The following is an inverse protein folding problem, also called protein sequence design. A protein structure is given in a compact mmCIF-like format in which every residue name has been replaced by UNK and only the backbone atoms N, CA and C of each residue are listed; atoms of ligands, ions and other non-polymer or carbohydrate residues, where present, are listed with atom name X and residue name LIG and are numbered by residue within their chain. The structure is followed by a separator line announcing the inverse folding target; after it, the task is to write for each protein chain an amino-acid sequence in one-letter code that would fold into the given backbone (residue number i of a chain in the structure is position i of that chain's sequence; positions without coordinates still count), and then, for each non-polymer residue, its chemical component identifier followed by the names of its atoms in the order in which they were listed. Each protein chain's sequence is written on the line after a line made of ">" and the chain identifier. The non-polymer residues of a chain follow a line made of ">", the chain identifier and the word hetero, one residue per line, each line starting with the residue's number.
data_IF_746984600831
#
_entry.id   IF_746984600831
#
_cell.length_a   1.000
_cell.length_b   1.000
_cell.length_c   1.000
_cell.angle_alpha   90.00
_cell.angle_beta   90.00
_cell.angle_gamma   90.00
#
_symmetry.space_group_name_H-M   'P 1'
#
loop_
_entity.id
_entity.type
_entity.pdbx_description
1 polymer ?
#
# COMPACT_ATOMS: atom_id res chain seq x y z
N UNK A 1 12.33 -9.14 19.05
CA UNK A 1 11.04 -10.47 18.82
C UNK A 1 10.52 -10.25 17.14
N UNK A 2 9.72 -11.21 17.38
CA UNK A 2 9.17 -11.44 16.29
C UNK A 2 7.51 -12.42 16.67
N UNK A 3 6.70 -11.78 16.27
CA UNK A 3 5.11 -12.51 16.16
C UNK A 3 4.77 -13.75 15.01
N UNK A 4 4.15 -14.45 14.76
CA UNK A 4 3.65 -14.81 13.39
C UNK A 4 2.29 -14.72 13.91
N UNK A 5 1.58 -14.27 13.20
CA UNK A 5 0.50 -13.80 13.09
C UNK A 5 -0.48 -14.73 12.32
N UNK A 6 -0.30 -14.80 10.82
CA UNK A 6 -1.10 -16.30 10.43
C UNK A 6 0.25 -17.11 9.43
N UNK A 7 -0.35 -18.26 9.15
CA UNK A 7 0.48 -19.16 8.40
C UNK A 7 -0.51 -19.27 7.07
N UNK A 8 -0.26 -19.28 5.48
CA UNK A 8 -0.67 -19.84 4.41
C UNK A 8 0.26 -20.65 3.51
N UNK A 9 -0.39 -21.44 2.14
CA UNK A 9 0.02 -22.00 1.27
C UNK A 9 0.18 -21.06 0.53
N UNK A 10 1.60 -20.54 -0.45
CA UNK A 10 1.80 -20.04 -1.56
C UNK A 10 1.24 -21.33 -2.89
N UNK A 11 0.21 -21.33 -3.56
CA UNK A 11 -0.25 -22.47 -4.63
C UNK A 11 0.68 -21.84 -5.87
N UNK A 12 1.58 -20.72 -5.96
CA UNK A 12 1.74 -20.42 -6.82
C UNK A 12 3.36 -20.58 -6.93
N UNK A 13 4.54 -20.83 -5.52
CA UNK A 13 5.51 -20.98 -5.37
C UNK A 13 5.60 -22.37 -4.54
N UNK A 14 4.08 -22.76 -4.28
CA UNK A 14 3.96 -24.38 -3.69
C UNK A 14 5.03 -24.68 -2.30
N UNK A 15 5.01 -23.51 -1.75
CA UNK A 15 5.59 -23.76 -0.69
C UNK A 15 4.88 -23.06 0.92
N UNK A 16 5.08 -23.23 2.15
CA UNK A 16 4.62 -22.70 3.24
C UNK A 16 4.86 -21.88 3.79
N UNK A 17 4.19 -20.20 3.76
CA UNK A 17 4.54 -18.84 4.35
C UNK A 17 4.06 -18.75 5.33
N UNK A 18 4.91 -17.56 6.25
CA UNK A 18 4.30 -16.97 7.49
C UNK A 18 4.80 -15.76 7.68
N UNK A 19 3.42 -15.31 8.03
CA UNK A 19 3.05 -13.67 7.59
C UNK A 19 3.71 -13.51 9.44
N UNK A 20 4.77 -12.60 9.54
CA UNK A 20 5.23 -12.32 10.75
C UNK A 20 5.62 -10.82 10.88
N UNK A 21 4.76 -10.61 11.95
CA UNK A 21 5.10 -9.03 12.67
C UNK A 21 6.56 -8.82 13.58
N UNK A 22 7.17 -7.43 13.28
CA UNK A 22 8.03 -7.46 14.19
C UNK A 22 7.99 -6.84 15.51
N UNK A 23 7.67 -6.91 16.78
CA UNK A 23 6.89 -6.68 18.13
C UNK A 23 8.59 -4.74 18.29
N UNK A 24 7.47 -3.84 17.64
CA UNK A 24 8.17 -2.47 18.26
C UNK A 24 8.84 -1.90 16.96
N UNK A 25 8.56 -2.28 16.39
CA UNK A 25 8.46 -2.22 14.50
C UNK A 25 7.05 -1.42 13.70
N UNK A 26 7.21 -0.62 12.64
CA UNK A 26 6.59 -0.24 12.01
C UNK A 26 6.03 -1.41 11.18
N UNK A 27 4.54 -1.63 10.64
CA UNK A 27 3.81 -3.07 10.10
C UNK A 27 4.25 -2.69 8.45
N UNK A 28 4.70 -1.57 8.23
CA UNK A 28 5.15 -1.25 6.77
C UNK A 28 6.31 -2.75 6.54
N UNK A 29 7.01 -2.91 7.46
CA UNK A 29 8.14 -3.83 7.90
C UNK A 29 7.53 -5.43 7.71
N UNK A 30 5.97 -5.42 8.02
CA UNK A 30 5.27 -6.88 8.27
C UNK A 30 5.78 -7.88 6.77
N UNK A 31 6.16 -8.91 7.08
CA UNK A 31 6.20 -9.87 5.52
C UNK A 31 6.13 -10.75 5.75
N UNK A 32 5.76 -12.18 4.73
CA UNK A 32 5.72 -13.63 4.47
C UNK A 32 7.32 -13.82 4.27
N UNK A 33 7.04 -14.86 5.32
CA UNK A 33 8.76 -15.27 4.99
C UNK A 33 8.60 -17.23 5.44
N UNK A 34 9.53 -17.77 4.31
CA UNK A 34 9.25 -19.03 4.34
C UNK A 34 9.56 -19.83 5.85
N UNK A 35 9.45 -21.01 5.95
CA UNK A 35 9.61 -22.08 7.58
C UNK A 35 10.83 -21.96 7.50
N UNK A 36 12.22 -21.87 6.33
CA UNK A 36 13.22 -22.11 7.08
C UNK A 36 13.84 -20.47 7.56
N UNK A 37 13.19 -19.07 7.12
CA UNK A 37 13.40 -18.24 8.08
C UNK A 37 12.93 -18.00 9.36
N UNK A 38 12.18 -19.19 9.72
CA UNK A 38 11.54 -19.42 11.02
C UNK A 38 12.87 -19.74 12.23
N UNK A 39 13.48 -19.06 12.51
CA UNK A 39 14.22 -19.60 13.88
C UNK A 39 13.23 -19.94 15.12
N UNK A 40 12.30 -20.79 14.99
CA UNK A 40 11.28 -21.86 15.95
C UNK A 40 12.51 -22.02 17.27
N UNK A 41 12.84 -20.68 17.91
CA UNK A 41 13.62 -21.10 18.96
C UNK A 41 12.50 -20.71 20.30
N UNK A 42 11.78 -21.92 20.31
CA UNK A 42 11.25 -22.55 21.63
C UNK A 42 10.81 -24.02 21.15
N UNK A 43 11.74 -25.03 21.77
CA UNK A 43 11.18 -26.21 22.02
C UNK A 43 10.39 -26.26 23.14
N UNK A 44 9.18 -27.03 22.72
CA UNK A 44 7.68 -27.14 23.53
C UNK A 44 7.94 -27.62 24.62
N UNK A 45 8.81 -27.23 25.47
CA UNK A 45 9.33 -27.16 27.22
C UNK A 45 8.79 -26.67 28.07
N UNK A 46 8.69 -25.16 27.41
CA UNK A 46 8.91 -23.64 28.58
C UNK A 46 7.83 -22.85 28.95
N UNK A 47 6.80 -23.34 28.47
CA UNK A 47 5.34 -22.62 28.22
C UNK A 47 4.89 -22.46 29.62
N UNK A 48 4.56 -23.96 30.38
CA UNK A 48 4.02 -23.94 31.70
C UNK A 48 4.37 -23.94 32.79
N UNK A 49 5.17 -22.65 33.09
CA UNK A 49 5.61 -22.31 34.43
C UNK A 49 6.11 -20.61 34.09
N UNK A 50 4.85 -20.22 34.80
CA UNK A 50 4.90 -19.11 35.73
C UNK A 50 3.43 -18.03 35.42
N UNK A 51 2.59 -18.77 35.85
CA UNK A 51 1.32 -17.71 36.41
C UNK A 51 1.42 -18.06 38.19
N UNK A 52 2.12 -16.63 38.88
CA UNK A 52 1.96 -16.10 40.20
C UNK A 52 2.40 -14.71 39.98
N UNK A 53 1.65 -13.76 39.88
CA UNK A 53 1.89 -12.40 41.05
C UNK A 53 3.08 -11.41 41.10
N UNK A 54 2.97 -9.79 41.36
CA UNK A 54 2.19 -9.18 41.18
C UNK A 54 2.67 -8.03 40.70
N UNK A 55 1.94 -6.99 40.37
CA UNK A 55 2.35 -5.37 39.88
C UNK A 55 3.39 -4.83 41.04
N UNK A 56 3.61 -4.13 40.36
CA UNK A 56 5.12 -2.58 41.14
C UNK A 56 5.01 -1.60 39.72
N UNK A 57 4.68 -0.71 40.12
CA UNK A 57 5.18 0.71 39.10
C UNK A 57 6.14 1.54 38.56
N UNK A 58 6.30 2.12 38.00
CA UNK A 58 7.54 3.42 37.50
C UNK A 58 8.98 3.59 37.56
N UNK A 59 9.31 3.56 36.80
CA UNK A 59 10.13 4.76 36.37
C UNK A 59 10.53 5.57 35.18
N UNK A 60 10.20 6.84 34.86
CA UNK A 60 10.38 7.45 33.32
C UNK A 60 11.38 8.00 33.86
N UNK A 61 12.38 8.29 32.41
CA UNK A 61 13.65 9.61 32.31
C UNK A 61 13.64 9.39 30.75
N UNK A 62 14.14 10.53 30.71
CA UNK A 62 13.43 11.92 30.23
C UNK A 62 13.42 12.66 28.43
N UNK A 63 12.19 13.04 28.17
CA UNK A 63 12.41 13.77 27.11
C UNK A 63 12.60 14.61 27.04
N UNK A 64 13.73 14.77 25.98
CA UNK A 64 14.22 16.23 25.34
C UNK A 64 12.96 16.91 24.41
N UNK A 65 12.59 17.89 25.72
CA UNK A 65 10.89 18.62 24.87
C UNK A 65 11.76 19.83 23.55
N UNK A 66 11.33 19.38 22.59
CA UNK A 66 11.25 19.66 21.36
C UNK A 66 10.36 21.14 21.21
N UNK A 67 11.04 22.55 20.71
CA UNK A 67 9.90 23.42 21.03
C UNK A 67 8.64 23.08 20.19
N UNK A 68 8.00 23.96 19.81
CA UNK A 68 6.27 24.06 19.74
C UNK A 68 6.90 24.18 18.14
N UNK A 69 7.23 24.72 17.72
CA UNK A 69 7.76 25.18 16.36
C UNK A 69 8.45 23.93 15.70
N UNK A 70 9.35 23.18 16.43
CA UNK A 70 9.84 22.51 15.89
C UNK A 70 8.83 20.69 15.82
N UNK A 71 8.59 20.70 16.47
CA UNK A 71 7.17 19.59 16.50
C UNK A 71 6.32 19.85 15.52
N UNK A 72 5.80 20.86 14.80
CA UNK A 72 4.80 20.95 13.94
C UNK A 72 5.93 21.05 12.56
N UNK A 73 7.01 21.43 12.55
CA UNK A 73 8.13 20.82 11.34
C UNK A 73 8.04 19.09 11.49
N UNK A 74 8.22 18.83 12.33
CA UNK A 74 8.56 17.37 12.75
C UNK A 74 7.28 16.40 11.75
N UNK A 75 5.76 16.77 12.41
CA UNK A 75 4.70 16.48 11.89
C UNK A 75 4.27 16.49 10.81
N UNK A 76 4.63 18.05 10.41
CA UNK A 76 4.09 18.24 8.45
C UNK A 76 5.37 17.00 8.16
N UNK A 77 6.36 17.62 8.09
CA UNK A 77 7.41 16.40 7.13
C UNK A 77 6.91 14.99 7.22
N UNK A 78 6.39 14.65 8.67
CA UNK A 78 6.23 12.97 8.93
C UNK A 78 5.10 12.86 8.80
N UNK A 79 3.73 13.32 8.26
CA UNK A 79 2.48 12.88 8.09
C UNK A 79 1.77 12.15 9.48
N UNK A 80 2.79 12.65 10.51
CA UNK A 80 1.77 12.12 11.66
C UNK A 80 0.50 12.40 11.88
N UNK A 81 -0.47 11.65 11.95
CA UNK A 81 -1.78 12.57 11.94
C UNK A 81 -2.55 12.26 13.23
N UNK A 82 -3.58 12.87 13.69
CA UNK A 82 -3.80 13.46 15.15
C UNK A 82 -4.32 12.14 15.41
N UNK A 83 -4.32 12.40 16.91
CA UNK A 83 -4.32 11.10 17.99
C UNK A 83 -5.96 10.64 17.81
N UNK A 84 -6.31 9.54 17.63
CA UNK A 84 -7.80 8.80 18.02
C UNK A 84 -8.56 9.54 18.30
N UNK A 85 -8.45 10.53 19.55
CA UNK A 85 -9.32 11.23 20.07
C UNK A 85 -9.93 12.33 19.44
N UNK A 86 -9.30 12.57 18.51
CA UNK A 86 -9.75 13.87 17.24
C UNK A 86 -10.62 13.57 16.36
N UNK A 87 -10.70 12.42 16.21
CA UNK A 87 -11.48 11.46 14.86
C UNK A 87 -13.51 11.20 15.34
N UNK A 88 -13.90 11.58 14.36
CA UNK A 88 -15.62 11.15 14.16
C UNK A 88 -15.99 9.80 14.39
N UNK A 89 -16.72 9.43 15.30
CA UNK A 89 -17.00 8.15 16.03
C UNK A 89 -17.27 6.75 14.57
N UNK A 90 -17.59 7.45 13.82
CA UNK A 90 -18.06 6.51 12.50
C UNK A 90 -17.01 6.34 11.68
N UNK A 91 -15.95 7.00 11.92
CA UNK A 91 -14.78 7.15 10.83
C UNK A 91 -13.86 6.14 11.71
N UNK A 92 -13.49 6.33 13.29
CA UNK A 92 -13.41 5.22 14.65
C UNK A 92 -13.83 3.87 13.83
N UNK A 93 -14.91 3.62 13.91
CA UNK A 93 -15.58 2.50 13.80
C UNK A 93 -15.16 1.87 12.34
N UNK A 94 -15.20 2.29 11.43
CA UNK A 94 -14.57 1.67 10.02
C UNK A 94 -13.64 1.54 10.12
N UNK A 95 -12.39 2.61 11.02
CA UNK A 95 -11.22 2.07 10.94
C UNK A 95 -10.66 1.45 11.89
N UNK A 96 -11.57 0.72 12.89
CA UNK A 96 -11.15 -0.48 13.39
C UNK A 96 -11.57 -1.37 13.20
N UNK A 97 -12.54 -1.80 12.12
CA UNK A 97 -13.45 -3.06 11.00
C UNK A 97 -12.05 -3.11 10.53
N UNK A 98 -11.56 -2.08 9.39
CA UNK A 98 -10.26 -1.84 8.89
C UNK A 98 -9.49 -2.61 9.37
N UNK A 99 -8.89 -1.98 10.67
CA UNK A 99 -7.37 -2.74 11.41
C UNK A 99 -7.80 -4.10 11.82
N UNK A 100 -8.90 -4.57 11.71
CA UNK A 100 -9.64 -6.12 12.31
C UNK A 100 -8.80 -6.90 11.12
N UNK A 101 -9.59 -6.36 9.65
CA UNK A 101 -9.47 -7.16 8.35
C UNK A 101 -7.70 -6.99 7.43
N UNK A 102 -7.37 -5.74 7.94
CA UNK A 102 -6.34 -5.10 7.41
C UNK A 102 -4.84 -6.13 8.12
N UNK A 103 -4.74 -6.77 9.05
CA UNK A 103 -3.85 -7.25 10.24
C UNK A 103 -2.86 -8.33 9.11
N UNK A 104 -3.30 -8.45 7.92
CA UNK A 104 -2.52 -9.40 7.15
C UNK A 104 -2.51 -8.88 5.51
N UNK A 105 -1.19 -8.50 5.25
CA UNK A 105 -1.70 -8.34 3.26
C UNK A 105 -1.33 -9.03 2.82
N UNK A 106 -2.03 -9.56 1.59
CA UNK A 106 -2.23 -10.91 1.45
C UNK A 106 -1.43 -10.16 -0.34
N UNK A 107 -1.62 -9.54 -0.69
CA UNK A 107 -0.80 -8.86 -1.54
C UNK A 107 1.14 -8.79 -1.63
N UNK A 108 1.44 -9.03 -1.44
CA UNK A 108 3.37 -9.03 -0.85
C UNK A 108 4.03 -8.16 -1.73
N UNK A 109 3.75 -8.31 -2.75
CA UNK A 109 4.53 -7.33 -4.40
C UNK A 109 3.56 -7.44 -5.23
N UNK A 110 3.91 -6.30 -5.77
CA UNK A 110 3.49 -5.72 -7.11
C UNK A 110 4.58 -6.20 -8.51
N UNK A 111 4.32 -6.13 -9.65
CA UNK A 111 4.68 -5.75 -10.76
C UNK A 111 4.34 -4.63 -11.58
N UNK A 112 5.05 -3.80 -11.63
CA UNK A 112 4.90 -2.32 -12.59
C UNK A 112 5.66 -2.13 -13.39
N UNK A 113 5.17 -1.95 -14.89
CA UNK A 113 6.12 -1.63 -15.55
C UNK A 113 7.65 -1.83 -15.50
N UNK A 114 8.83 -2.01 -15.26
CA UNK A 114 10.17 -2.19 -14.93
C UNK A 114 10.83 -3.11 -13.60
N UNK A 115 9.37 -2.81 -12.29
CA UNK A 115 9.80 -2.78 -10.88
C UNK A 115 9.05 -3.90 -10.70
N UNK A 116 9.35 -4.34 -9.45
CA UNK A 116 8.86 -5.13 -8.49
C UNK A 116 8.80 -4.50 -7.13
N UNK A 117 7.86 -4.18 -6.60
CA UNK A 117 7.81 -3.85 -5.42
C UNK A 117 6.58 -4.04 -4.33
N UNK A 118 7.45 -4.38 -3.16
CA UNK A 118 6.97 -4.68 -2.27
C UNK A 118 5.72 -3.90 -1.21
N UNK A 119 4.66 -4.57 -1.19
CA UNK A 119 3.25 -3.60 -0.83
C UNK A 119 3.90 -3.81 1.00
N UNK A 120 3.30 -2.23 1.22
CA UNK A 120 3.49 -1.89 2.79
C UNK A 120 2.39 -2.26 3.55
N UNK A 121 1.25 -2.22 3.29
CA UNK A 121 -0.02 -2.38 3.44
C UNK A 121 -0.97 -2.63 2.74
N UNK A 122 -2.12 -3.30 3.50
CA UNK A 122 -3.47 -3.91 2.97
C UNK A 122 -4.13 -3.12 2.17
N UNK A 123 -4.57 -3.49 0.47
CA UNK A 123 -5.08 -2.84 -0.34
C UNK A 123 -6.53 -3.92 -0.21
N UNK A 124 -7.66 -3.31 -0.65
CA UNK A 124 -9.08 -4.02 -0.92
C UNK A 124 -9.40 -4.25 -2.07
N UNK A 125 -8.44 -5.17 -3.32
CA UNK A 125 -8.27 -5.70 -4.28
C UNK A 125 -9.94 -6.51 -4.15
N UNK A 126 -10.52 -6.13 -5.41
CA UNK A 126 -11.78 -7.14 -5.38
C UNK A 126 -11.74 -8.87 -5.53
N UNK A 127 -12.49 -9.42 -4.90
CA UNK A 127 -12.78 -10.96 -5.21
C UNK A 127 -11.11 -11.89 -5.15
N UNK A 128 -10.93 -12.31 -5.71
CA UNK A 128 -9.59 -13.63 -5.44
C UNK A 128 -8.10 -12.40 -5.72
N UNK A 129 -8.37 -11.16 -6.58
CA UNK A 129 -7.19 -10.67 -6.41
C UNK A 129 -5.93 -10.36 -5.56
N UNK A 130 -7.30 -10.14 -4.01
CA UNK A 130 -6.55 -9.57 -2.77
C UNK A 130 -6.51 -10.86 -2.61
N UNK A 131 -6.16 -11.84 -2.55
CA UNK A 131 -5.36 -13.13 -2.01
C UNK A 131 -4.37 -13.08 -3.02
N UNK A 132 -4.23 -12.81 -4.08
CA UNK A 132 -2.69 -13.19 -4.64
C UNK A 132 -1.41 -12.65 -4.11
N UNK A 133 -0.49 -13.26 -3.85
CA UNK A 133 0.57 -12.86 -3.03
C UNK A 133 1.44 -12.07 -4.00
N UNK A 134 1.09 -11.90 -5.32
CA UNK A 134 1.87 -11.41 -6.42
C UNK A 134 0.72 -10.58 -7.37
N UNK A 135 0.68 -9.23 -7.78
CA UNK A 135 -0.38 -8.75 -8.56
C UNK A 135 0.52 -8.30 -9.88
N UNK A 136 0.32 -8.29 -11.22
CA UNK A 136 0.88 -7.82 -12.19
C UNK A 136 0.08 -6.30 -12.50
N UNK A 137 0.22 -5.27 -12.59
CA UNK A 137 -0.44 -3.82 -12.97
C UNK A 137 0.37 -3.19 -14.04
N UNK A 138 -0.64 -2.91 -15.48
CA UNK A 138 0.30 -2.19 -16.19
C UNK A 138 0.40 -1.12 -15.92
N UNK A 139 1.77 -0.55 -16.00
CA UNK A 139 2.45 1.25 -16.17
C UNK A 139 1.31 2.20 -16.35
N UNK A 140 0.75 1.93 -17.61
CA UNK A 140 -0.23 3.40 -18.34
C UNK A 140 -1.38 2.89 -17.74
N UNK A 141 -2.62 2.01 -17.98
CA UNK A 141 -3.67 2.27 -17.73
C UNK A 141 -3.90 1.59 -16.33
N UNK A 142 -3.28 1.21 -15.24
CA UNK A 142 -2.90 0.61 -13.77
C UNK A 142 -3.85 -0.52 -13.69
N UNK A 143 -4.57 -1.51 -14.75
CA UNK A 143 -5.12 -2.73 -14.77
C UNK A 143 -4.33 -3.85 -14.00
N UNK A 144 -4.96 -4.28 -13.05
CA UNK A 144 -4.27 -5.45 -12.37
C UNK A 144 -4.65 -6.89 -13.02
N UNK A 145 -3.64 -7.58 -12.67
CA UNK A 145 -3.89 -8.94 -13.17
C UNK A 145 -3.23 -9.95 -12.94
N UNK A 146 -4.09 -11.27 -12.13
CA UNK A 146 -3.53 -12.08 -11.52
C UNK A 146 -1.79 -13.17 -12.18
N UNK A 147 -2.26 -13.26 -13.00
CA UNK A 147 -1.18 -13.92 -14.10
C UNK A 147 0.20 -13.04 -14.95
N UNK A 148 1.21 -14.02 -14.87
CA UNK A 148 2.00 -13.22 -16.07
C UNK A 148 1.68 -13.49 -17.22
N UNK A 149 1.51 -14.51 -17.95
CA UNK A 149 0.74 -14.53 -19.18
C UNK A 149 -0.50 -13.56 -19.73
N UNK A 150 -1.48 -13.69 -18.39
CA UNK A 150 -2.81 -12.39 -18.79
C UNK A 150 -2.21 -11.08 -18.80
N UNK A 151 -0.99 -10.29 -18.41
CA UNK A 151 0.16 -9.39 -18.39
C UNK A 151 0.49 -9.03 -19.63
N UNK A 152 1.28 -9.92 -19.66
CA UNK A 152 1.95 -10.30 -21.22
C UNK A 152 1.22 -10.05 -22.37
N UNK A 153 -0.19 -10.92 -22.85
CA UNK A 153 -1.16 -10.87 -23.57
C UNK A 153 -1.42 -8.93 -23.10
N UNK A 154 -1.61 -8.61 -21.86
CA UNK A 154 -2.38 -7.06 -22.19
C UNK A 154 -1.57 -6.59 -22.82
N UNK A 155 0.25 -6.09 -22.15
CA UNK A 155 1.93 -5.42 -22.97
C UNK A 155 0.91 -5.25 -24.63
N UNK A 156 1.22 -6.22 -25.41
CA UNK A 156 1.54 -6.96 -26.62
C UNK A 156 0.25 -7.75 -27.19
N UNK A 157 -0.66 -7.22 -27.36
CA UNK A 157 -1.02 -6.50 -28.39
C UNK A 157 -2.32 -5.40 -27.46
N UNK A 158 -2.63 -5.86 -26.62
CA UNK A 158 -3.96 -5.93 -25.78
C UNK A 158 -4.08 -4.03 -25.53
N UNK A 159 -2.95 -3.91 -24.50
CA UNK A 159 -3.05 -2.11 -23.64
C UNK A 159 -2.47 -1.02 -24.95
N UNK A 160 -3.72 -0.32 -25.07
CA UNK A 160 -2.96 0.91 -26.25
C UNK A 160 -2.65 2.37 -25.35
N UNK A 161 -2.84 2.11 -24.52
CA UNK A 161 -2.43 3.51 -23.48
C UNK A 161 -1.35 3.73 -22.76
N UNK A 162 -0.71 4.60 -23.73
CA UNK A 162 0.54 5.23 -23.24
C UNK A 162 1.12 6.52 -22.23
N UNK A 163 -0.96 6.89 -21.80
CA UNK A 163 -0.36 7.96 -20.77
C UNK A 163 -1.30 8.03 -19.67
N UNK A 164 -1.43 8.25 -18.61
CA UNK A 164 -2.72 8.29 -17.85
C UNK A 164 -3.66 9.46 -18.29
N UNK A 165 -4.93 8.78 -18.54
CA UNK A 165 -5.92 9.41 -19.15
C UNK A 165 -6.37 8.43 -20.56
N UNK A 166 -5.77 7.89 -21.15
CA UNK A 166 -6.01 7.35 -22.46
C UNK A 166 -4.56 6.91 -23.36
N UNK A 167 -4.70 7.40 -24.79
CA UNK A 167 -3.49 7.12 -26.11
C UNK A 167 -3.11 8.52 -25.71
N UNK A 168 -1.78 8.42 -26.42
CA UNK A 168 -0.56 9.51 -26.23
C UNK A 168 -1.42 10.26 -27.54
N UNK A 169 -1.88 11.38 -27.19
CA UNK A 169 -2.64 12.38 -28.25
C UNK A 169 -3.74 12.78 -28.10
N UNK A 170 -4.80 12.51 -27.00
CA UNK A 170 -5.90 13.52 -26.18
C UNK A 170 -4.93 14.43 -25.83
N UNK A 171 -5.23 15.86 -26.59
CA UNK A 171 -4.56 17.23 -26.28
C UNK A 171 -5.24 17.71 -24.56
N UNK A 172 -6.20 17.22 -24.12
CA UNK A 172 -6.77 17.72 -22.92
C UNK A 172 -6.61 17.34 -21.49
N UNK A 173 -5.46 16.51 -21.16
CA UNK A 173 -5.27 15.59 -19.95
C UNK A 173 -4.11 16.48 -19.38
N UNK A 174 -3.06 17.03 -19.83
CA UNK A 174 -1.91 17.57 -19.29
C UNK A 174 -2.37 18.86 -18.70
N UNK A 175 -2.12 18.63 -17.64
CA UNK A 175 -2.46 19.98 -16.61
C UNK A 175 -1.44 21.08 -16.92
N UNK A 176 -0.01 20.52 -17.03
CA UNK A 176 1.16 21.07 -17.17
C UNK A 176 2.72 20.86 -17.55
N UNK A 177 3.37 21.10 -17.90
CA UNK A 177 4.88 20.17 -18.34
C UNK A 177 5.48 21.25 -17.43
N UNK A 178 6.19 20.61 -16.49
CA UNK A 178 7.28 21.10 -15.40
C UNK A 178 9.00 21.95 -16.19
N UNK A 179 9.46 20.47 -16.32
CA UNK A 179 10.63 20.32 -17.18
C UNK A 179 11.07 19.25 -18.05
N UNK A 180 11.93 19.63 -18.79
CA UNK A 180 11.78 18.74 -20.19
C UNK A 180 11.00 17.43 -20.15
N UNK A 181 11.12 16.60 -19.41
CA UNK A 181 10.48 15.47 -19.65
C UNK A 181 9.18 15.05 -18.28
N UNK A 182 9.08 16.03 -17.68
CA UNK A 182 7.86 15.78 -16.48
C UNK A 182 6.93 16.39 -16.76
N UNK A 183 5.51 15.74 -16.60
CA UNK A 183 4.68 16.33 -17.53
C UNK A 183 3.40 16.00 -16.03
N UNK A 184 2.00 16.93 -15.93
CA UNK A 184 1.25 16.32 -14.80
C UNK A 184 -0.07 16.56 -15.76
N UNK A 185 -0.73 15.10 -15.12
CA UNK A 185 -2.10 14.99 -16.01
C UNK A 185 -2.90 14.94 -14.94
N UNK A 186 -4.04 15.78 -15.29
CA UNK A 186 -5.02 16.09 -14.59
C UNK A 186 -6.11 14.97 -15.10
N UNK A 187 -6.69 14.38 -14.26
CA UNK A 187 -8.09 12.90 -14.32
C UNK A 187 -8.97 13.11 -13.54
N UNK A 188 -10.17 13.43 -14.04
CA UNK A 188 -11.40 13.71 -13.79
C UNK A 188 -12.18 12.05 -12.92
N UNK A 189 -12.18 11.96 -11.47
CA UNK A 189 -12.80 10.32 -11.18
C UNK A 189 -14.53 10.01 -11.91
N UNK A 190 -15.38 11.21 -12.38
CA UNK A 190 -16.23 10.70 -12.59
C UNK A 190 -16.05 10.19 -14.51
N UNK A 191 -15.31 10.63 -14.86
CA UNK A 191 -14.95 10.34 -16.62
C UNK A 191 -13.98 9.18 -16.50
N UNK A 192 -12.99 9.28 -15.55
CA UNK A 192 -12.48 8.11 -15.79
C UNK A 192 -12.21 6.96 -14.68
N UNK A 193 -13.37 6.62 -13.96
CA UNK A 193 -13.81 6.21 -12.75
C UNK A 193 -12.80 4.49 -12.69
N UNK A 194 -13.00 3.75 -13.54
CA UNK A 194 -11.83 2.11 -13.28
C UNK A 194 -10.65 2.90 -12.92
N UNK A 195 -9.88 3.86 -14.12
CA UNK A 195 -8.34 4.11 -13.77
C UNK A 195 -7.77 4.38 -12.33
N UNK A 196 -9.34 5.99 -12.06
CA UNK A 196 -8.95 6.62 -10.36
C UNK A 196 -9.60 5.15 -9.52
N UNK A 197 -9.89 4.08 -9.45
CA UNK A 197 -10.12 3.02 -9.06
C UNK A 197 -8.57 2.58 -9.11
N UNK A 198 -8.14 1.61 -10.05
CA UNK A 198 -7.39 1.19 -9.93
C UNK A 198 -5.60 1.84 -9.14
N UNK A 199 -6.22 3.10 -9.97
CA UNK A 199 -4.94 4.57 -8.68
C UNK A 199 -5.38 3.80 -7.79
N UNK A 200 -6.33 4.14 -6.92
CA UNK A 200 -6.50 4.23 -5.64
C UNK A 200 -6.30 2.94 -4.69
N UNK A 201 -6.53 1.73 -5.30
CA UNK A 201 -5.84 0.22 -4.86
C UNK A 201 -4.85 0.26 -4.90
N UNK A 202 -3.65 0.62 -5.76
CA UNK A 202 -2.36 0.76 -6.12
C UNK A 202 -1.76 1.45 -4.81
N UNK A 203 -2.56 2.85 -4.55
CA UNK A 203 -2.22 3.62 -3.63
C UNK A 203 -2.30 2.89 -2.01
N UNK A 204 -3.58 2.44 -2.16
CA UNK A 204 -3.50 1.49 -0.62
C UNK A 204 -2.73 0.76 -0.16
N UNK A 205 -1.63 -0.01 -1.25
CA UNK A 205 -0.58 -0.53 -0.97
C UNK A 205 0.65 0.04 -0.49
N UNK A 206 0.44 1.51 -0.54
CA UNK A 206 1.58 2.36 0.14
C UNK A 206 1.51 3.34 1.31
N UNK A 207 0.16 3.64 1.07
CA UNK A 207 -0.86 4.58 2.18
C UNK A 207 -1.70 3.73 3.06
N UNK A 208 -1.24 4.45 4.45
CA UNK A 208 -2.41 3.66 5.53
C UNK A 208 -3.49 3.75 5.94
N UNK A 209 -3.62 5.03 6.08
CA UNK A 209 -5.07 5.67 6.12
C UNK A 209 -5.72 5.96 4.69
N UNK A 210 -5.44 5.47 3.89
CA UNK A 210 -6.39 6.10 2.73
C UNK A 210 -8.07 4.94 2.91
N UNK A 211 -8.60 5.95 2.96
CA UNK A 211 -10.31 5.55 3.19
C UNK A 211 -11.47 5.37 2.00
N UNK A 212 -10.86 6.47 0.79
CA UNK A 212 -11.74 6.42 -0.49
C UNK A 212 -11.03 5.72 -1.59
N UNK A 213 -11.28 4.33 -2.18
CA UNK A 213 -10.86 3.74 -3.19
C UNK A 213 -12.05 3.13 -4.47
N UNK A 214 -13.38 3.04 -4.14
CA UNK A 214 -14.16 2.89 -5.03
C UNK A 214 -14.83 4.11 -5.62
N UNK A 215 -15.27 5.01 -4.05
CA UNK A 215 -15.81 5.99 -4.24
C UNK A 215 -14.82 7.35 -5.14
N UNK A 216 -14.60 7.61 -6.19
CA UNK A 216 -13.86 8.22 -6.59
C UNK A 216 -14.44 9.24 -7.78
N UNK A 217 -15.45 9.91 -7.69
CA UNK A 217 -16.23 10.37 -8.96
C UNK A 217 -16.77 11.70 -8.08
N UNK A 218 -15.90 12.29 -6.89
CA UNK A 218 -16.10 13.50 -6.72
C UNK A 218 -14.28 14.08 -6.50
N UNK A 219 -13.81 13.20 -7.21
CA UNK A 219 -12.31 14.10 -6.86
C UNK A 219 -11.25 14.20 -8.27
N UNK A 220 -10.68 15.37 -8.32
CA UNK A 220 -9.86 15.01 -9.59
C UNK A 220 -8.41 14.79 -9.42
N UNK A 221 -7.76 13.76 -9.88
CA UNK A 221 -6.44 13.22 -9.82
C UNK A 221 -5.30 13.82 -10.32
N UNK A 222 -4.64 14.21 -10.09
CA UNK A 222 -3.12 14.95 -10.29
C UNK A 222 -2.08 14.26 -10.49
N UNK A 223 -1.69 13.09 -11.48
CA UNK A 223 -0.71 12.61 -11.77
C UNK A 223 0.62 13.05 -12.57
N UNK A 224 1.89 12.92 -11.57
CA UNK A 224 2.88 13.34 -12.46
C UNK A 224 3.78 12.20 -13.13
N UNK A 225 4.03 12.42 -14.28
CA UNK A 225 4.87 11.19 -14.97
C UNK A 225 6.25 11.97 -15.22
N UNK A 226 6.91 11.03 -15.99
CA UNK A 226 8.10 10.82 -16.37
C UNK A 226 7.57 10.38 -17.78
N UNK A 227 7.65 11.16 -18.77
CA UNK A 227 7.55 11.46 -20.20
C UNK A 227 8.96 10.41 -21.09
N UNK A 228 8.96 9.63 -21.92
CA UNK A 228 10.04 9.32 -22.93
C UNK A 228 8.91 9.06 -24.06
N UNK A 229 9.67 8.35 -25.03
CA UNK A 229 9.66 7.94 -26.21
C UNK A 229 8.51 6.86 -26.45
N UNK A 230 8.09 5.67 -25.28
CA UNK A 230 7.56 4.68 -24.71
C UNK A 230 6.14 5.53 -24.15
N UNK A 231 6.33 6.46 -23.60
CA UNK A 231 4.60 6.74 -23.14
C UNK A 231 5.26 7.53 -21.69
N UNK A 232 4.23 8.20 -20.83
CA UNK A 232 4.46 8.76 -19.83
C UNK A 232 4.11 8.05 -18.47
N UNK A 233 5.54 7.68 -17.99
CA UNK A 233 5.24 6.82 -16.84
C UNK A 233 4.92 7.65 -15.82
N UNK A 234 3.77 7.29 -14.53
CA UNK A 234 3.46 7.21 -13.41
C UNK A 234 4.55 7.15 -12.58
N UNK A 235 4.81 8.47 -11.92
CA UNK A 235 5.67 8.78 -10.65
C UNK A 235 5.20 8.78 -9.26
N UNK A 236 4.15 9.33 -9.51
CA UNK A 236 3.40 9.85 -7.79
C UNK A 236 2.33 10.56 -8.50
N UNK A 237 1.10 10.95 -7.87
CA UNK A 237 0.24 11.30 -7.79
C UNK A 237 -0.28 12.24 -6.27
N UNK A 238 -1.49 13.32 -6.28
CA UNK A 238 -2.26 13.67 -5.47
C UNK A 238 -4.15 14.03 -6.01
N UNK A 239 -4.63 13.46 -5.02
CA UNK A 239 -6.05 13.93 -5.18
C UNK A 239 -6.67 15.11 -4.75
N UNK A 240 -7.49 15.93 -5.23
CA UNK A 240 -8.15 16.75 -4.83
C UNK A 240 -9.70 16.92 -5.05
#
# INVERSE_FOLDING_TARGET
>A
SAEVIQSRLNEQEGREEFYVHYVGFNRRLDEWVDKNRLALSKSLKEAAQKSSEPFVGELAEPERKITRNQKRKHDEINHVQKTYAEMDPTTAALEKEHEAITKVKYVDKIHIGHFEIDAWYFSPFPEDYGKQPKLWICEFCLKYMKLERTYRLHLVPGCTWAAPGGHLGTPGDVWGHLKSNISVYEVDGKDHKIYCQNLCLLAKLFLDHKTLYFDVEPFVFYLLTEVDRHGAHIVGYFSK
#
